data_IF_576204603589
#
_entry.id   IF_576204603589
#
_cell.length_a   1.000
_cell.length_b   1.000
_cell.length_c   1.000
_cell.angle_alpha   90.00
_cell.angle_beta   90.00
_cell.angle_gamma   90.00
#
_symmetry.space_group_name_H-M   'P 1'
#
loop_
_entity.id
_entity.type
_entity.pdbx_description
1 polymer ?
#
# COMPACT_ATOMS: atom_id res chain seq x y z
N UNK A 1 -13.08 -15.10 0.36
CA UNK A 1 -13.39 -13.48 0.99
C UNK A 1 -12.58 -13.62 2.26
N UNK A 2 -11.29 -13.80 2.49
CA UNK A 2 -10.39 -12.95 3.88
C UNK A 2 -10.87 -11.19 4.15
N UNK A 3 -10.98 -11.36 5.04
CA UNK A 3 -11.89 -9.83 5.73
C UNK A 3 -10.02 -10.01 6.08
N UNK A 4 -9.02 -8.84 5.48
CA UNK A 4 -7.93 -8.36 6.39
C UNK A 4 -8.79 -7.18 7.33
N UNK A 5 -8.33 -7.03 8.28
CA UNK A 5 -8.74 -6.46 9.78
C UNK A 5 -7.94 -5.74 10.26
N UNK A 6 -7.85 -3.86 9.91
CA UNK A 6 -7.20 -3.08 9.69
C UNK A 6 -7.20 -2.59 10.64
N UNK A 7 -5.83 -2.26 11.88
CA UNK A 7 -6.11 -1.30 12.88
C UNK A 7 -6.14 0.08 12.34
N UNK A 8 -7.31 0.90 12.45
CA UNK A 8 -7.26 2.24 11.90
C UNK A 8 -7.43 3.29 12.94
N UNK A 9 -6.30 4.40 12.41
CA UNK A 9 -6.15 5.94 12.76
C UNK A 9 -5.00 6.61 11.95
N UNK A 10 -5.97 6.84 10.87
CA UNK A 10 -4.95 8.16 10.09
C UNK A 10 -6.56 8.89 9.03
N UNK A 11 -6.90 9.39 8.29
CA UNK A 11 -7.92 9.70 7.57
C UNK A 11 -7.52 9.69 5.84
N UNK A 12 -6.46 9.39 5.38
CA UNK A 12 -5.50 9.34 4.59
C UNK A 12 -5.35 7.58 4.25
N UNK A 13 -4.83 7.21 5.45
CA UNK A 13 -5.15 6.00 5.40
C UNK A 13 -6.24 4.68 4.77
N UNK A 14 -7.52 5.28 5.47
CA UNK A 14 -9.12 4.81 4.92
C UNK A 14 -9.17 5.01 3.18
N UNK A 15 -8.76 6.23 3.14
CA UNK A 15 -8.54 6.79 1.30
C UNK A 15 -8.14 5.74 0.89
N UNK A 16 -6.64 5.72 0.66
CA UNK A 16 -5.77 4.91 0.39
C UNK A 16 -6.66 3.55 0.41
N UNK A 17 -6.79 2.67 1.26
CA UNK A 17 -7.49 1.48 1.21
C UNK A 17 -9.13 1.30 0.15
N UNK A 18 -9.57 2.23 0.70
CA UNK A 18 -10.99 2.33 0.18
C UNK A 18 -10.79 2.08 -1.66
N UNK A 19 -9.53 3.11 -2.10
CA UNK A 19 -9.19 3.24 -3.75
C UNK A 19 -8.52 2.22 -4.12
N UNK A 20 -7.63 1.13 -3.41
CA UNK A 20 -6.47 0.25 -3.45
C UNK A 20 -7.29 -1.16 -3.76
N UNK A 21 -8.32 -1.17 -2.43
CA UNK A 21 -8.97 -2.88 -2.00
C UNK A 21 -9.65 -3.47 -3.32
N UNK A 22 -10.19 -2.81 -3.93
CA UNK A 22 -11.27 -3.05 -5.06
C UNK A 22 -10.44 -3.63 -6.01
N UNK A 23 -9.00 -3.32 -6.22
CA UNK A 23 -8.10 -3.36 -7.27
C UNK A 23 -6.80 -4.26 -7.40
N UNK A 24 -6.55 -4.27 -5.83
CA UNK A 24 -5.39 -5.07 -5.28
C UNK A 24 -5.76 -5.44 -3.72
N UNK A 25 -4.83 -6.55 -3.74
CA UNK A 25 -4.91 -6.98 -2.60
C UNK A 25 -3.72 -6.82 -1.75
N UNK A 26 -4.13 -5.16 -0.45
CA UNK A 26 -3.33 -4.63 -0.09
C UNK A 26 -3.13 -4.67 1.40
N UNK A 27 -2.42 -4.01 1.79
CA UNK A 27 -2.76 -3.51 3.50
C UNK A 27 -1.87 -2.52 3.34
N UNK A 28 -1.91 -1.52 4.46
CA UNK A 28 -1.32 -0.32 4.46
C UNK A 28 -0.38 0.08 6.55
N UNK A 29 1.05 -0.02 6.80
CA UNK A 29 0.96 -0.84 7.61
C UNK A 29 2.31 0.72 8.51
N UNK A 30 1.74 0.97 9.35
CA UNK A 30 2.02 2.40 9.96
C UNK A 30 3.68 1.85 10.59
N UNK A 31 4.40 2.39 10.91
CA UNK A 31 5.86 1.99 11.36
C UNK A 31 6.09 2.89 12.57
N UNK A 32 5.69 2.86 13.84
CA UNK A 32 5.05 3.37 14.83
C UNK A 32 6.20 4.26 15.10
N UNK A 33 7.51 4.38 14.80
CA UNK A 33 8.85 5.58 15.22
C UNK A 33 9.12 6.91 14.20
N UNK A 34 8.55 7.18 13.03
CA UNK A 34 9.02 7.52 11.83
C UNK A 34 8.31 8.35 10.75
N UNK A 35 7.09 8.52 11.37
CA UNK A 35 5.88 8.97 10.53
C UNK A 35 6.00 8.40 8.77
N UNK A 36 6.41 7.40 8.59
CA UNK A 36 6.36 6.58 7.62
C UNK A 36 5.41 5.33 7.40
N UNK A 37 4.55 5.60 6.40
CA UNK A 37 3.75 4.58 6.26
C UNK A 37 3.91 3.50 5.03
N UNK A 38 3.92 2.64 5.11
CA UNK A 38 4.28 1.27 4.09
C UNK A 38 2.64 0.63 3.09
N UNK A 39 2.87 0.74 2.00
CA UNK A 39 1.80 -0.06 1.35
C UNK A 39 2.46 -1.34 0.39
N UNK A 40 1.92 -2.25 1.38
CA UNK A 40 2.20 -3.97 0.51
C UNK A 40 1.36 -4.64 -0.23
N UNK A 41 1.35 -4.89 -1.35
CA UNK A 41 0.77 -5.48 -1.82
C UNK A 41 0.78 -7.49 -2.01
N UNK A 42 -0.17 -7.94 -1.82
CA UNK A 42 0.14 -9.81 -1.82
C UNK A 42 0.29 -9.85 -3.58
N UNK A 43 1.48 -10.45 -3.86
CA UNK A 43 2.07 -10.84 -5.13
C UNK A 43 2.44 -12.54 -4.84
N UNK A 44 1.55 -13.37 -5.30
CA UNK A 44 1.80 -15.03 -5.30
C UNK A 44 1.61 -15.80 -3.99
N UNK A 45 1.15 -14.79 -3.01
CA UNK A 45 1.43 -15.46 -1.76
C UNK A 45 2.45 -15.04 -0.91
N UNK A 46 3.35 -13.60 -1.20
CA UNK A 46 3.91 -13.55 -0.30
C UNK A 46 3.59 -11.76 -0.25
N UNK A 47 3.61 -11.08 0.63
CA UNK A 47 3.89 -9.58 1.20
C UNK A 47 4.79 -9.02 0.77
N UNK A 48 4.82 -7.84 -0.38
CA UNK A 48 5.87 -7.40 -0.76
C UNK A 48 5.23 -5.78 -0.93
N UNK A 49 6.54 -5.02 0.12
CA UNK A 49 6.53 -3.43 0.10
C UNK A 49 6.52 -3.29 -1.46
N UNK A 50 5.14 -2.57 -1.53
CA UNK A 50 5.49 -1.47 -2.98
C UNK A 50 5.95 -0.16 -2.87
N UNK A 51 5.41 0.81 -1.70
CA UNK A 51 6.33 2.20 -1.64
C UNK A 51 6.15 2.49 -0.25
N UNK A 52 6.71 3.26 0.28
CA UNK A 52 6.75 3.81 1.64
C UNK A 52 6.81 5.12 1.52
N UNK A 53 5.93 6.22 2.10
CA UNK A 53 6.05 7.31 2.25
C UNK A 53 5.39 7.63 3.79
N UNK A 54 5.63 8.98 3.41
CA UNK A 54 5.41 9.98 4.67
C UNK A 54 4.06 10.44 4.61
N UNK A 55 3.68 10.49 6.64
CA UNK A 55 2.29 10.73 6.64
C UNK A 55 1.84 11.96 5.85
N UNK A 56 2.90 12.87 5.88
CA UNK A 56 2.66 13.68 5.49
C UNK A 56 2.17 14.47 3.97
N UNK A 57 2.75 12.98 3.33
CA UNK A 57 2.55 12.72 1.68
C UNK A 57 1.54 12.98 1.31
N UNK A 58 0.63 13.88 0.05
CA UNK A 58 -0.51 14.08 -0.37
C UNK A 58 -0.93 12.39 -0.89
N UNK A 59 -1.83 12.21 -1.23
CA UNK A 59 -2.83 11.08 -1.34
C UNK A 59 -2.87 10.79 -2.89
N UNK A 60 -2.65 11.92 -3.68
CA UNK A 60 -2.31 11.82 -5.35
C UNK A 60 -0.91 11.04 -5.91
N UNK A 61 0.29 11.80 -5.17
CA UNK A 61 1.79 11.19 -4.77
C UNK A 61 1.85 9.56 -4.51
N UNK A 62 1.09 9.53 -3.58
CA UNK A 62 0.88 8.09 -2.85
C UNK A 62 0.71 6.93 -4.06
N UNK A 63 -0.95 7.69 -4.70
CA UNK A 63 -1.55 6.52 -5.50
C UNK A 63 -0.32 6.44 -6.88
N UNK A 64 0.04 7.20 -7.12
CA UNK A 64 0.88 7.67 -8.31
C UNK A 64 2.40 6.50 -8.18
N UNK A 65 3.29 6.75 -7.21
CA UNK A 65 3.97 5.55 -6.38
C UNK A 65 3.26 4.84 -6.21
N UNK A 66 2.24 4.06 -5.57
CA UNK A 66 1.89 2.53 -5.67
C UNK A 66 2.40 2.21 -7.09
N UNK A 67 1.50 2.38 -8.22
CA UNK A 67 0.67 2.11 -9.15
C UNK A 67 2.36 1.53 -10.04
N UNK A 68 3.07 2.94 -10.54
CA UNK A 68 4.19 3.20 -10.81
C UNK A 68 5.17 1.44 -10.07
N UNK A 69 5.21 1.55 -8.68
CA UNK A 69 5.72 0.56 -7.98
C UNK A 69 5.58 -0.56 -8.23
N UNK A 70 4.08 -0.71 -8.11
CA UNK A 70 3.56 -1.95 -8.19
C UNK A 70 3.67 -2.61 -9.39
N UNK A 71 3.80 -1.46 -10.94
CA UNK A 71 3.75 -2.45 -12.62
C UNK A 71 5.62 -3.15 -12.58
N UNK A 72 6.27 -1.90 -11.88
CA UNK A 72 7.87 -2.39 -11.80
C UNK A 72 7.85 -3.52 -11.42
N UNK A 73 7.19 -4.19 -10.23
CA UNK A 73 7.64 -5.21 -9.57
C UNK A 73 6.56 -6.28 -10.07
N UNK A 74 5.55 -5.86 -10.74
CA UNK A 74 5.12 -7.33 -11.04
C UNK A 74 5.58 -7.52 -12.81
N UNK A 75 6.14 -6.38 -13.35
CA UNK A 75 7.57 -6.96 -14.56
C UNK A 75 8.77 -7.98 -14.37
N UNK A 76 9.24 -7.68 -12.84
CA UNK A 76 10.35 -8.37 -12.51
C UNK A 76 9.97 -9.55 -12.00
N UNK A 77 8.76 -9.97 -11.81
CA UNK A 77 8.36 -10.88 -11.50
C UNK A 77 7.69 -12.18 -12.54
N UNK A 78 8.01 -11.47 -13.44
CA UNK A 78 7.67 -12.27 -14.86
C UNK A 78 9.39 -12.86 -15.43
N UNK A 79 10.42 -12.46 -15.47
CA UNK A 79 11.60 -12.97 -15.59
C UNK A 79 12.80 -14.11 -14.98
#
# INVERSE_FOLDING_TARGET
>A
MQKIMIMAMEPLKSQLEEKLRFQFDVESIDIPNNGICEIRANQKRDWITICRFSSSENLRNILTMFEVNYELKIRNSRS
#
